data_IF_230849688975
#
_entry.id   IF_230849688975
#
_cell.length_a   1.000
_cell.length_b   1.000
_cell.length_c   1.000
_cell.angle_alpha   90.00
_cell.angle_beta   90.00
_cell.angle_gamma   90.00
#
_symmetry.space_group_name_H-M   'P 1'
#
loop_
_entity.id
_entity.type
_entity.pdbx_description
1 polymer ?
#
# COMPACT_ATOMS: atom_id res chain seq x y z
N UNK A 1 40.71 -54.23 -32.17
CA UNK A 1 41.07 -53.37 -31.46
C UNK A 1 41.42 -51.80 -32.03
N UNK A 2 40.62 -51.79 -33.00
CA UNK A 2 40.67 -50.64 -34.07
C UNK A 2 39.44 -50.21 -34.18
N UNK A 3 39.03 -49.08 -34.50
CA UNK A 3 37.79 -48.36 -35.01
C UNK A 3 36.72 -47.39 -33.91
N UNK A 4 37.48 -47.10 -32.78
CA UNK A 4 36.75 -46.29 -32.09
C UNK A 4 37.15 -44.84 -31.94
N UNK A 5 38.39 -44.68 -32.36
CA UNK A 5 39.24 -43.12 -32.63
C UNK A 5 39.04 -42.27 -33.84
N UNK A 6 38.26 -43.28 -34.93
CA UNK A 6 37.88 -41.91 -35.88
C UNK A 6 36.43 -41.56 -35.62
N UNK A 7 35.48 -42.32 -35.26
CA UNK A 7 34.40 -41.54 -34.87
C UNK A 7 34.00 -40.50 -33.93
N UNK A 8 35.12 -40.75 -32.65
CA UNK A 8 34.96 -39.54 -32.01
C UNK A 8 35.83 -38.35 -32.79
N UNK A 9 36.85 -38.39 -33.37
CA UNK A 9 37.15 -37.38 -34.38
C UNK A 9 36.10 -36.70 -35.32
N UNK A 10 35.74 -37.52 -35.75
CA UNK A 10 33.80 -37.45 -36.86
C UNK A 10 33.14 -36.32 -36.44
N UNK A 11 33.03 -36.56 -34.82
CA UNK A 11 31.57 -35.53 -33.93
C UNK A 11 32.35 -34.30 -33.53
N UNK A 12 33.84 -34.20 -33.14
CA UNK A 12 34.47 -32.69 -32.73
C UNK A 12 33.98 -31.73 -33.34
N UNK A 13 33.92 -31.62 -34.84
CA UNK A 13 33.36 -30.66 -35.58
C UNK A 13 31.71 -30.07 -35.56
N UNK A 14 30.98 -31.07 -35.21
CA UNK A 14 29.55 -30.61 -34.60
C UNK A 14 29.38 -30.28 -34.09
N UNK A 15 30.18 -30.14 -33.17
CA UNK A 15 30.09 -29.24 -31.31
C UNK A 15 29.88 -27.80 -32.00
N UNK A 16 30.75 -27.29 -32.72
CA UNK A 16 31.27 -26.21 -33.03
C UNK A 16 30.11 -25.69 -34.49
N UNK A 17 29.45 -26.39 -34.73
CA UNK A 17 28.56 -25.75 -35.69
C UNK A 17 27.02 -25.72 -35.12
N UNK A 18 26.71 -25.83 -33.46
CA UNK A 18 26.09 -24.71 -32.66
C UNK A 18 26.38 -24.06 -32.18
N UNK A 19 26.41 -22.72 -32.39
CA UNK A 19 26.25 -21.61 -31.26
C UNK A 19 25.58 -21.98 -30.26
N UNK A 20 26.22 -21.91 -29.20
CA UNK A 20 26.02 -21.83 -28.34
C UNK A 20 25.41 -20.55 -27.87
N UNK A 21 24.02 -20.23 -27.82
CA UNK A 21 22.83 -19.47 -27.99
C UNK A 21 23.06 -19.34 -26.27
N UNK A 22 24.05 -18.80 -25.41
CA UNK A 22 23.72 -18.28 -24.00
C UNK A 22 23.24 -17.06 -23.94
N UNK A 23 21.87 -16.74 -24.81
CA UNK A 23 21.24 -15.70 -24.62
C UNK A 23 20.34 -16.30 -23.70
N UNK A 24 20.92 -16.74 -22.73
CA UNK A 24 19.60 -16.38 -21.41
C UNK A 24 19.81 -14.54 -21.36
N UNK A 25 18.62 -14.28 -22.24
CA UNK A 25 18.63 -12.65 -21.73
C UNK A 25 17.97 -12.69 -20.60
N UNK A 26 18.13 -12.44 -19.30
CA UNK A 26 17.72 -12.18 -18.01
C UNK A 26 16.41 -11.43 -18.28
N UNK A 27 15.33 -11.36 -18.03
CA UNK A 27 14.20 -11.01 -18.16
C UNK A 27 13.62 -9.48 -17.37
N UNK A 28 13.50 -8.22 -17.81
CA UNK A 28 13.44 -7.36 -16.63
C UNK A 28 12.26 -7.55 -15.91
N UNK A 29 12.88 -7.41 -14.24
CA UNK A 29 11.35 -7.44 -13.41
C UNK A 29 11.76 -5.59 -12.88
N UNK A 30 10.27 -5.43 -13.23
CA UNK A 30 9.68 -3.93 -12.75
C UNK A 30 9.09 -4.10 -11.46
N UNK A 31 9.70 -3.41 -10.30
CA UNK A 31 8.97 -3.19 -8.86
C UNK A 31 8.59 -1.62 -8.56
N UNK A 32 7.45 -1.82 -7.96
CA UNK A 32 6.49 -1.04 -7.64
C UNK A 32 6.54 -0.71 -6.04
N UNK A 33 8.00 -0.19 -5.49
CA UNK A 33 7.95 -0.27 -4.04
C UNK A 33 7.13 0.56 -3.56
N UNK A 34 6.43 0.43 -2.52
CA UNK A 34 5.37 1.21 -1.81
C UNK A 34 5.75 1.26 0.27
N UNK A 35 4.76 2.01 0.33
CA UNK A 35 4.79 2.23 2.05
C UNK A 35 3.40 2.71 2.67
N UNK A 36 2.85 1.81 3.47
CA UNK A 36 1.44 2.17 4.20
C UNK A 36 2.11 2.70 4.97
N UNK A 37 1.72 3.93 4.81
CA UNK A 37 1.75 5.97 5.55
C UNK A 37 1.18 5.98 6.61
N UNK A 38 1.23 5.74 8.20
CA UNK A 38 0.07 6.28 8.29
C UNK A 38 0.30 6.85 9.94
N UNK A 39 0.12 7.75 11.10
CA UNK A 39 0.23 7.81 12.24
C UNK A 39 -0.95 7.08 13.28
N UNK A 40 -0.50 6.00 13.84
CA UNK A 40 -1.55 5.09 14.88
C UNK A 40 -1.13 5.81 16.11
N UNK A 41 -0.03 6.39 16.61
CA UNK A 41 0.25 6.97 18.27
C UNK A 41 -0.81 8.18 18.08
N UNK A 42 -1.39 7.24 19.24
CA UNK A 42 -2.42 8.27 19.82
C UNK A 42 -3.96 7.53 19.43
N UNK A 43 -4.22 6.34 18.61
CA UNK A 43 -5.10 6.01 18.20
C UNK A 43 -5.73 5.35 19.53
N UNK A 44 -6.94 4.99 19.52
CA UNK A 44 -7.70 4.65 20.50
C UNK A 44 -9.07 4.16 20.58
N UNK A 45 -9.33 2.97 20.11
CA UNK A 45 -10.87 2.20 19.41
C UNK A 45 -11.62 2.17 20.29
N UNK A 46 -11.45 2.32 21.64
CA UNK A 46 -12.65 2.77 22.19
C UNK A 46 -12.96 4.10 22.76
N UNK A 47 -12.51 4.87 22.24
CA UNK A 47 -12.57 6.38 22.03
C UNK A 47 -13.25 7.24 20.59
N UNK A 48 -14.39 7.55 19.87
CA UNK A 48 -14.50 8.44 19.28
C UNK A 48 -13.80 9.34 18.80
N UNK A 49 -13.41 10.15 19.85
CA UNK A 49 -12.30 11.21 19.01
C UNK A 49 -10.93 10.77 19.51
N UNK A 50 -9.60 10.99 18.84
CA UNK A 50 -8.36 10.47 18.78
C UNK A 50 -7.50 11.94 18.22
N UNK A 51 -6.39 12.22 19.23
CA UNK A 51 -5.30 12.82 19.01
C UNK A 51 -4.03 12.30 19.17
N UNK A 52 -3.78 12.81 17.55
CA UNK A 52 -2.39 11.88 16.86
C UNK A 52 -1.39 12.47 17.10
N UNK A 53 -0.39 11.67 17.33
CA UNK A 53 1.39 12.32 17.17
C UNK A 53 2.01 12.56 15.66
N UNK A 54 2.44 13.95 15.54
CA UNK A 54 2.60 14.23 14.18
C UNK A 54 3.77 14.04 13.98
N UNK A 55 4.73 13.48 15.29
CA UNK A 55 6.31 13.36 15.34
C UNK A 55 7.02 12.57 13.85
N UNK A 56 5.88 11.65 14.11
CA UNK A 56 6.24 10.87 12.38
C UNK A 56 6.88 11.65 11.32
N UNK A 57 6.19 12.55 11.35
CA UNK A 57 7.10 13.34 9.76
C UNK A 57 7.85 14.89 10.00
N UNK A 58 7.77 15.05 11.48
CA UNK A 58 8.58 16.57 12.06
C UNK A 58 9.73 16.09 12.59
N UNK A 59 9.60 14.97 13.51
CA UNK A 59 11.07 14.92 14.58
C UNK A 59 12.35 13.83 13.20
N UNK A 60 13.31 14.69 13.43
CA UNK A 60 14.56 13.69 12.91
C UNK A 60 14.71 12.13 13.23
N UNK A 61 14.89 11.85 13.99
CA UNK A 61 15.10 10.29 14.87
C UNK A 61 13.54 9.83 14.06
N UNK A 62 13.04 10.12 13.46
CA UNK A 62 11.46 9.07 13.13
C UNK A 62 11.39 8.34 11.34
N UNK A 63 11.01 8.00 11.57
CA UNK A 63 11.33 6.69 9.96
C UNK A 63 11.00 7.45 8.87
N UNK A 64 10.13 8.31 9.19
CA UNK A 64 9.40 9.04 7.69
C UNK A 64 10.24 9.96 6.93
N UNK A 65 10.28 10.79 8.91
CA UNK A 65 11.99 11.64 8.24
C UNK A 65 12.70 11.54 7.76
N UNK A 66 13.62 10.35 8.77
CA UNK A 66 14.76 9.28 7.97
C UNK A 66 14.48 8.98 6.76
N UNK A 67 13.73 8.05 6.14
CA UNK A 67 13.48 7.90 4.62
C UNK A 67 13.19 8.85 3.52
N UNK A 68 12.53 10.21 4.11
CA UNK A 68 12.83 11.67 3.26
C UNK A 68 14.21 12.29 3.14
N UNK A 69 15.15 11.90 3.95
CA UNK A 69 16.62 12.45 4.03
C UNK A 69 17.17 12.54 2.78
N UNK A 70 17.43 13.41 2.56
CA UNK A 70 18.20 13.59 1.06
C UNK A 70 19.74 12.39 0.59
N UNK A 71 20.54 12.60 1.58
CA UNK A 71 21.30 11.73 2.03
C UNK A 71 21.38 10.01 2.25
N UNK A 72 20.22 9.88 2.59
CA UNK A 72 19.69 8.50 3.13
C UNK A 72 19.07 8.18 1.81
N UNK A 73 18.36 8.72 0.78
CA UNK A 73 17.60 8.09 -0.49
C UNK A 73 18.63 8.14 -1.41
N UNK A 74 19.66 8.79 -1.31
CA UNK A 74 20.28 8.79 -2.51
C UNK A 74 21.39 7.82 -2.07
N UNK A 75 21.20 6.57 -1.43
CA UNK A 75 21.74 5.55 -1.41
C UNK A 75 21.22 3.79 -2.03
N UNK A 76 19.92 4.56 -2.78
CA UNK A 76 18.53 3.77 -2.67
C UNK A 76 18.36 3.65 -4.38
N UNK A 77 19.01 3.77 -5.82
CA UNK A 77 19.00 3.54 -6.63
C UNK A 77 18.61 2.29 -7.53
N UNK A 78 17.99 2.75 -8.73
CA UNK A 78 17.73 0.92 -9.80
C UNK A 78 19.39 0.92 -10.16
N UNK A 79 18.61 0.01 -10.82
CA UNK A 79 19.96 -0.52 -12.42
C UNK A 79 20.94 0.06 -13.10
N UNK A 80 19.70 1.40 -12.78
CA UNK A 80 20.30 1.97 -14.32
C UNK A 80 20.90 3.43 -13.40
N UNK A 81 21.12 3.53 -12.23
CA UNK A 81 21.58 4.62 -11.51
C UNK A 81 20.32 5.74 -11.11
N UNK A 82 19.03 5.70 -11.45
CA UNK A 82 18.28 6.44 -11.08
C UNK A 82 17.87 6.29 -9.35
N UNK A 83 17.36 7.59 -8.58
CA UNK A 83 16.81 7.55 -7.56
C UNK A 83 15.48 6.21 -7.66
N UNK A 84 15.90 5.29 -6.85
CA UNK A 84 14.02 4.48 -6.76
C UNK A 84 13.18 5.05 -5.70
N UNK A 85 12.11 4.78 -6.99
CA UNK A 85 10.66 5.63 -6.49
C UNK A 85 10.14 4.95 -5.31
N UNK A 86 8.98 6.08 -4.78
CA UNK A 86 8.22 5.14 -3.71
C UNK A 86 6.53 5.71 -4.02
N UNK A 87 5.73 4.85 -3.73
CA UNK A 87 4.92 4.62 -3.73
C UNK A 87 4.18 5.43 -2.32
N UNK A 88 3.55 6.19 -1.99
CA UNK A 88 3.43 6.28 -0.65
C UNK A 88 2.12 6.32 -0.81
N UNK A 89 1.27 5.20 -0.26
CA UNK A 89 -0.28 5.02 0.46
C UNK A 89 -0.33 5.69 1.62
N UNK A 90 -0.96 7.33 1.74
CA UNK A 90 -1.10 7.55 3.01
C UNK A 90 -2.85 7.50 3.37
N UNK A 91 -2.35 7.18 5.15
CA UNK A 91 -3.96 7.11 5.67
C UNK A 91 -4.85 7.80 5.68
N UNK A 92 -5.86 8.02 5.24
CA UNK A 92 -7.24 8.78 5.58
C UNK A 92 -8.14 8.50 5.80
N UNK A 93 -9.29 8.89 6.62
CA UNK A 93 -10.60 8.48 6.27
C UNK A 93 -11.14 8.29 7.80
N UNK A 94 -12.26 7.54 8.09
CA UNK A 94 -12.62 7.13 9.39
C UNK A 94 -12.04 7.84 10.90
N UNK A 95 -11.55 6.90 11.67
CA UNK A 95 -10.98 7.60 12.93
C UNK A 95 -10.33 8.81 12.72
N UNK A 96 -9.46 9.22 11.59
CA UNK A 96 -8.48 10.21 11.32
C UNK A 96 -9.78 11.50 10.86
N UNK A 97 -10.66 11.14 10.20
CA UNK A 97 -11.80 12.25 10.32
C UNK A 97 -12.05 12.82 11.42
N UNK A 98 -12.43 12.02 12.53
CA UNK A 98 -13.00 12.63 13.76
C UNK A 98 -12.06 13.20 15.04
N UNK A 99 -10.45 13.05 14.41
CA UNK A 99 -9.28 13.55 15.01
C UNK A 99 -9.80 14.90 15.97
N UNK A 100 -8.86 15.57 16.80
CA UNK A 100 -8.99 16.17 17.89
C UNK A 100 -7.65 17.24 17.43
N UNK A 101 -6.89 16.89 16.12
CA UNK A 101 -5.70 17.82 15.81
C UNK A 101 -6.04 18.99 15.48
N UNK A 102 -5.72 20.08 15.91
CA UNK A 102 -6.63 21.46 15.11
C UNK A 102 -4.91 22.48 14.77
N UNK A 103 -3.65 21.71 14.49
CA UNK A 103 -2.73 22.05 14.19
C UNK A 103 -2.36 21.34 12.63
N UNK A 104 -3.53 20.89 11.93
CA UNK A 104 -3.37 20.31 11.28
C UNK A 104 -4.79 21.38 10.03
N UNK A 105 -4.89 21.68 9.26
CA UNK A 105 -5.80 22.02 8.46
C UNK A 105 -7.46 21.12 8.84
N UNK A 106 -7.44 19.96 8.04
CA UNK A 106 -7.58 19.12 7.69
C UNK A 106 -7.54 17.63 8.52
N UNK A 107 -8.40 17.22 10.15
CA UNK A 107 -7.29 15.64 10.53
C UNK A 107 -7.99 14.87 9.45
N UNK A 108 -8.76 14.23 8.67
CA UNK A 108 -9.01 13.49 7.71
C UNK A 108 -7.51 13.11 7.05
N UNK A 109 -6.99 13.87 6.35
CA UNK A 109 -6.11 14.06 5.27
C UNK A 109 -5.08 14.10 5.96
N UNK A 110 -4.98 13.84 7.08
CA UNK A 110 -3.51 15.33 7.81
C UNK A 110 -2.30 14.07 7.82
N UNK A 111 -2.11 12.72 7.21
CA UNK A 111 -1.08 12.42 6.93
C UNK A 111 -0.51 12.71 5.60
N UNK A 112 -1.26 12.74 4.51
CA UNK A 112 -0.79 13.52 3.10
C UNK A 112 -0.47 14.82 3.26
N UNK A 113 -1.57 15.56 4.23
CA UNK A 113 -1.08 16.92 4.70
C UNK A 113 0.57 17.08 5.22
N UNK A 114 0.52 16.03 6.07
CA UNK A 114 2.14 16.38 6.71
C UNK A 114 3.18 15.69 5.66
N UNK A 115 3.02 14.80 5.08
CA UNK A 115 4.03 14.31 4.18
C UNK A 115 4.44 15.69 2.65
N UNK A 116 3.37 16.45 2.71
CA UNK A 116 3.36 17.22 1.24
C UNK A 116 3.97 18.42 2.10
N UNK A 117 3.36 19.07 3.02
CA UNK A 117 4.13 20.41 4.05
C UNK A 117 5.72 20.27 4.66
N UNK A 118 6.31 18.48 5.21
CA UNK A 118 7.48 18.96 5.05
C UNK A 118 8.48 18.18 4.71
N UNK A 119 7.81 17.09 3.72
CA UNK A 119 9.04 16.01 2.94
C UNK A 119 8.26 16.88 1.13
N UNK A 120 7.45 17.66 0.87
CA UNK A 120 6.88 17.74 -0.92
C UNK A 120 8.00 17.93 -1.32
N UNK A 121 8.88 18.77 -1.10
CA UNK A 121 10.10 18.90 -1.96
C UNK A 121 10.80 17.72 -2.44
N UNK A 122 11.45 16.61 -1.43
CA UNK A 122 12.02 15.79 -1.70
C UNK A 122 11.06 14.37 -2.17
N UNK A 123 9.77 13.97 -2.19
CA UNK A 123 8.85 13.28 -2.98
C UNK A 123 8.91 14.07 -4.47
N UNK A 124 9.07 15.42 -4.63
CA UNK A 124 9.20 15.84 -6.36
C UNK A 124 10.35 15.62 -6.99
N UNK A 125 11.58 15.65 -6.05
CA UNK A 125 12.62 15.69 -6.30
C UNK A 125 12.86 13.43 -6.62
N UNK A 126 12.29 13.16 -5.55
CA UNK A 126 12.87 11.53 -5.57
C UNK A 126 11.57 11.32 -6.96
N UNK A 127 10.70 11.79 -7.70
CA UNK A 127 9.59 11.21 -8.50
C UNK A 127 8.96 10.23 -7.79
N UNK A 128 8.55 10.47 -6.61
CA UNK A 128 7.55 9.66 -5.89
C UNK A 128 5.73 10.12 -5.69
N UNK A 129 5.44 9.03 -5.83
CA UNK A 129 3.59 9.00 -5.98
C UNK A 129 3.17 8.95 -4.17
N UNK A 130 2.22 9.90 -4.00
CA UNK A 130 1.44 9.79 -3.20
C UNK A 130 -0.19 9.29 -3.73
N UNK A 131 -0.86 8.82 -2.48
CA UNK A 131 -1.49 8.10 -2.98
C UNK A 131 -2.60 7.61 -1.94
N UNK A 132 -4.03 7.33 -2.07
CA UNK A 132 -4.97 6.55 -1.04
C UNK A 132 -4.56 5.32 -0.20
N UNK A 133 -4.87 5.57 1.35
CA UNK A 133 -5.04 4.01 2.02
C UNK A 133 -5.94 4.40 2.81
N UNK A 134 -6.53 3.44 2.71
CA UNK A 134 -7.86 3.60 3.95
C UNK A 134 -8.41 2.76 4.48
N UNK A 135 -8.45 2.45 5.54
CA UNK A 135 -9.20 1.23 6.53
C UNK A 135 -10.65 1.78 6.69
N UNK A 136 -11.41 0.55 6.67
CA UNK A 136 -13.15 0.54 6.95
C UNK A 136 -13.48 0.64 8.24
N UNK A 137 -12.92 1.37 9.30
CA UNK A 137 -13.28 1.75 10.45
C UNK A 137 -14.72 2.92 10.28
N UNK A 138 -15.28 1.87 11.16
CA UNK A 138 -16.82 2.34 11.61
C UNK A 138 -16.70 2.34 13.49
N UNK A 139 -17.27 3.49 13.87
CA UNK A 139 -17.56 3.27 15.07
C UNK A 139 -19.23 2.78 15.76
N UNK A 140 -19.25 1.65 15.76
CA UNK A 140 -20.27 0.73 16.36
C UNK A 140 -20.13 -0.20 17.35
N UNK A 141 -21.45 -0.39 18.18
CA UNK A 141 -21.96 -1.89 18.60
C UNK A 141 -22.43 -2.88 17.94
N UNK A 142 -21.52 -3.85 17.41
CA UNK A 142 -22.08 -4.95 17.06
C UNK A 142 -22.60 -6.19 17.81
N UNK A 143 -22.07 -5.96 19.25
CA UNK A 143 -22.66 -7.16 19.92
C UNK A 143 -23.85 -6.40 20.57
N UNK A 144 -23.98 -5.34 21.13
CA UNK A 144 -25.56 -4.43 21.19
C UNK A 144 -25.24 -4.45 22.80
N UNK A 145 -24.06 -4.81 23.59
CA UNK A 145 -24.00 -4.05 25.03
C UNK A 145 -24.01 -3.02 25.56
N UNK A 146 -23.89 -2.39 24.36
CA UNK A 146 -24.12 -0.28 24.91
C UNK A 146 -22.64 0.27 24.52
N UNK A 147 -21.55 -0.41 24.69
CA UNK A 147 -20.36 -0.30 24.31
C UNK A 147 -20.30 0.11 22.77
N UNK A 148 -19.44 1.22 22.49
CA UNK A 148 -19.03 1.47 20.95
C UNK A 148 -17.33 1.82 21.04
N UNK A 149 -16.88 1.32 19.60
CA UNK A 149 -15.52 0.96 19.33
C UNK A 149 -15.45 1.19 18.10
N UNK A 150 -14.51 1.40 17.44
CA UNK A 150 -13.94 1.90 16.52
C UNK A 150 -13.51 0.65 16.05
N UNK A 151 -14.79 0.02 15.60
CA UNK A 151 -14.24 -1.65 14.95
C UNK A 151 -14.00 -1.13 13.19
N UNK A 152 -13.41 -2.40 12.46
CA UNK A 152 -13.42 -2.27 11.26
C UNK A 152 -15.03 -3.41 10.82
N UNK A 153 -15.09 -2.43 9.96
CA UNK A 153 -16.80 -2.79 8.99
C UNK A 153 -17.20 -3.83 8.62
N UNK A 154 -17.86 -4.71 9.24
CA UNK A 154 -18.46 -6.43 8.29
C UNK A 154 -18.29 -6.14 6.45
N UNK A 155 -18.63 -4.84 6.34
CA UNK A 155 -18.64 -4.52 4.73
C UNK A 155 -18.14 -3.24 4.23
N UNK A 156 -17.70 -2.82 3.07
CA UNK A 156 -17.61 -1.66 2.40
C UNK A 156 -18.41 -0.38 2.91
N UNK A 157 -20.36 -0.65 2.25
CA UNK A 157 -21.03 0.03 2.48
C UNK A 157 -21.42 0.90 3.81
N UNK A 158 -21.16 0.58 4.78
CA UNK A 158 -20.75 0.99 6.31
C UNK A 158 -19.83 2.21 6.04
N UNK A 159 -18.98 1.89 5.69
CA UNK A 159 -17.78 3.14 4.88
C UNK A 159 -18.07 4.37 4.30
N UNK A 160 -19.08 3.32 2.91
CA UNK A 160 -18.68 3.89 1.56
C UNK A 160 -18.89 5.80 1.65
N UNK A 161 -19.70 6.12 2.55
CA UNK A 161 -20.17 7.61 2.90
C UNK A 161 -18.52 8.69 3.24
N UNK A 162 -18.26 8.23 3.94
CA UNK A 162 -16.54 8.34 4.72
C UNK A 162 -15.67 8.23 3.50
N UNK A 163 -15.92 6.63 2.78
CA UNK A 163 -14.64 6.67 1.52
C UNK A 163 -14.74 7.77 0.45
N UNK A 164 -15.63 7.71 0.24
CA UNK A 164 -16.29 8.69 -0.82
C UNK A 164 -16.18 10.16 -0.62
N UNK A 165 -16.18 10.45 0.59
CA UNK A 165 -15.71 12.60 1.26
C UNK A 165 -14.22 11.98 1.62
N UNK A 166 -13.49 11.08 1.74
CA UNK A 166 -11.84 11.04 2.07
C UNK A 166 -10.96 11.45 0.28
N UNK A 167 -11.70 10.56 -0.31
CA UNK A 167 -11.39 11.01 -1.51
C UNK A 167 -11.71 12.27 -2.47
N UNK A 168 -13.17 12.62 -2.11
CA UNK A 168 -13.65 14.48 -2.61
C UNK A 168 -12.15 15.39 -2.20
N UNK A 169 -11.86 15.04 -0.35
CA UNK A 169 -10.86 16.04 0.41
C UNK A 169 -9.36 15.94 -0.35
N UNK A 170 -9.18 14.37 -0.59
CA UNK A 170 -8.00 13.79 -1.32
C UNK A 170 -7.63 15.21 -2.63
N UNK A 171 -8.70 15.22 -3.43
CA UNK A 171 -8.94 16.11 -4.86
C UNK A 171 -9.04 17.22 -4.43
N UNK A 172 -10.12 17.91 -3.59
CA UNK A 172 -10.04 19.48 -3.67
C UNK A 172 -8.69 19.78 -2.56
N UNK A 173 -9.00 19.25 -1.03
CA UNK A 173 -7.88 19.88 -0.43
C UNK A 173 -6.30 19.68 -0.86
N UNK A 174 -6.33 18.48 -1.06
CA UNK A 174 -4.86 17.98 -1.21
C UNK A 174 -4.38 18.29 -2.85
N UNK A 175 -5.19 18.61 -3.85
CA UNK A 175 -5.08 18.06 -5.41
C UNK A 175 -4.02 17.07 -5.56
N UNK A 176 -4.70 15.67 -4.87
CA UNK A 176 -3.76 14.49 -5.35
C UNK A 176 -4.83 13.65 -5.72
N UNK A 177 -5.15 13.10 -6.55
CA UNK A 177 -6.17 12.02 -7.09
C UNK A 177 -5.21 11.01 -6.85
N UNK A 178 -5.64 9.62 -6.34
CA UNK A 178 -5.31 8.69 -6.22
C UNK A 178 -4.60 7.54 -7.48
N UNK A 179 -4.15 7.66 -7.74
CA UNK A 179 -3.41 6.75 -9.16
C UNK A 179 -3.81 5.48 -8.85
N UNK A 180 -3.03 4.85 -7.41
CA UNK A 180 -3.18 3.72 -6.88
C UNK A 180 -4.13 3.59 -5.72
N UNK A 181 -4.15 2.36 -4.71
CA UNK A 181 -5.06 2.43 -3.94
C UNK A 181 -4.53 1.35 -3.18
N UNK A 182 -4.59 1.56 -1.26
CA UNK A 182 -4.08 0.17 -0.71
C UNK A 182 -5.72 0.58 0.45
N UNK A 183 -5.96 -0.74 0.17
CA UNK A 183 -7.13 -1.10 1.03
C UNK A 183 -6.03 -1.59 2.35
N UNK A 184 -6.66 -1.20 3.47
CA UNK A 184 -5.91 -1.49 5.09
C UNK A 184 -6.83 -2.75 6.05
N UNK A 185 -6.07 -3.40 6.36
CA UNK A 185 -6.78 -4.45 7.40
C UNK A 185 -8.10 -5.05 7.27
N UNK A 186 -9.03 -4.82 6.16
CA UNK A 186 -9.99 -5.11 5.49
C UNK A 186 -10.16 -5.99 4.27
N UNK A 187 -10.19 -6.93 3.76
CA UNK A 187 -10.40 -7.09 2.48
C UNK A 187 -11.30 -6.28 1.58
N UNK A 188 -10.88 -6.25 0.39
CA UNK A 188 -11.73 -5.56 -0.65
C UNK A 188 -12.82 -6.17 -1.14
N UNK A 189 -14.12 -6.17 -0.57
CA UNK A 189 -15.46 -6.51 -1.11
C UNK A 189 -16.27 -6.74 -2.55
N UNK A 190 -16.78 -7.46 -2.80
CA UNK A 190 -17.39 -6.77 -4.26
C UNK A 190 -18.00 -5.15 -4.28
N UNK A 191 -18.77 -5.02 -3.32
CA UNK A 191 -19.16 -3.69 -3.12
C UNK A 191 -17.94 -2.72 -3.34
N UNK A 192 -16.92 -2.76 -2.73
CA UNK A 192 -15.85 -1.82 -2.67
C UNK A 192 -15.14 -1.72 -3.82
N UNK A 193 -15.05 -2.70 -4.55
CA UNK A 193 -14.23 -3.40 -6.03
C UNK A 193 -15.27 -2.32 -6.93
N UNK A 194 -16.70 -2.34 -6.90
CA UNK A 194 -17.37 -1.91 -7.89
C UNK A 194 -17.50 -0.48 -7.96
N UNK A 195 -17.06 0.02 -6.60
CA UNK A 195 -17.27 1.67 -6.79
C UNK A 195 -15.94 2.31 -6.84
N UNK A 196 -14.87 1.37 -6.61
CA UNK A 196 -13.27 1.65 -7.50
C UNK A 196 -13.54 1.84 -8.81
N UNK A 197 -13.84 0.69 -9.38
CA UNK A 197 -14.33 0.66 -10.78
C UNK A 197 -14.97 2.25 -11.17
N UNK A 198 -16.12 2.40 -10.95
CA UNK A 198 -16.57 3.98 -11.06
C UNK A 198 -15.93 4.67 -10.96
N UNK A 199 -15.01 4.42 -9.98
CA UNK A 199 -13.89 5.87 -9.76
C UNK A 199 -12.85 5.69 -10.55
N UNK A 200 -12.20 4.58 -10.59
CA UNK A 200 -10.44 4.41 -10.77
C UNK A 200 -10.54 3.59 -11.96
N UNK A 201 -9.45 4.11 -13.43
CA UNK A 201 -9.51 3.41 -14.45
C UNK A 201 -8.72 1.88 -13.88
N UNK A 202 -8.75 1.09 -12.85
CA UNK A 202 -7.88 0.16 -12.49
C UNK A 202 -8.67 -1.23 -11.72
N UNK A 203 -8.87 -2.11 -12.51
CA UNK A 203 -9.53 -3.18 -11.94
C UNK A 203 -8.54 -4.66 -11.25
N UNK A 204 -9.05 -4.98 -10.16
CA UNK A 204 -8.39 -5.45 -9.02
C UNK A 204 -9.19 -6.99 -9.04
N UNK A 205 -10.09 -7.08 -9.66
CA UNK A 205 -11.00 -8.31 -9.78
C UNK A 205 -10.56 -9.86 -8.56
N UNK A 206 -11.49 -10.42 -7.98
CA UNK A 206 -11.09 -11.67 -7.36
C UNK A 206 -10.15 -12.15 -6.80
N UNK A 207 -9.32 -11.04 -5.97
CA UNK A 207 -8.25 -11.52 -4.84
C UNK A 207 -8.36 -11.02 -3.49
N UNK A 208 -9.19 -12.11 -2.45
CA UNK A 208 -8.90 -12.03 -1.79
C UNK A 208 -9.06 -13.35 -0.69
N UNK A 209 -8.82 -12.53 0.77
CA UNK A 209 -8.93 -14.18 1.49
C UNK A 209 -10.34 -14.12 2.04
N UNK A 210 -11.27 -15.34 1.55
CA UNK A 210 -12.18 -15.32 1.37
C UNK A 210 -12.62 -15.80 2.84
N UNK A 211 -12.58 -16.59 4.04
CA UNK A 211 -12.40 -16.93 5.37
C UNK A 211 -11.73 -16.09 6.53
N UNK A 212 -12.72 -15.70 7.12
CA UNK A 212 -12.64 -14.99 8.65
C UNK A 212 -12.54 -15.53 10.04
N UNK A 213 -11.83 -15.77 10.78
CA UNK A 213 -11.68 -16.55 11.83
C UNK A 213 -11.95 -15.91 13.50
N UNK A 214 -12.17 -14.71 13.29
CA UNK A 214 -12.35 -13.93 15.17
C UNK A 214 -13.87 -13.94 15.37
N UNK A 215 -14.23 -14.12 16.21
CA UNK A 215 -15.61 -14.03 16.64
C UNK A 215 -15.73 -13.37 17.65
N UNK A 216 -14.67 -12.62 18.33
CA UNK A 216 -14.85 -11.23 20.18
C UNK A 216 -14.37 -10.41 20.10
N UNK A 217 -14.93 -9.29 19.98
CA UNK A 217 -14.01 -7.87 20.25
C UNK A 217 -12.90 -7.92 20.65
N UNK A 218 -12.16 -6.44 20.71
CA UNK A 218 -11.93 -6.05 19.50
C UNK A 218 -11.40 -7.07 18.34
N UNK A 219 -12.04 -7.39 17.22
CA UNK A 219 -11.83 -7.79 16.00
C UNK A 219 -10.54 -7.33 15.29
N UNK A 220 -9.58 -7.93 15.13
CA UNK A 220 -8.23 -7.10 14.16
C UNK A 220 -7.50 -9.04 13.77
N UNK A 221 -7.57 -8.55 12.11
CA UNK A 221 -6.79 -9.13 11.39
C UNK A 221 -7.04 -10.74 10.88
N UNK A 222 -7.54 -11.52 11.77
CA UNK A 222 -7.91 -12.83 11.56
C UNK A 222 -8.15 -13.47 10.09
N UNK A 223 -7.74 -13.36 8.93
CA UNK A 223 -7.65 -13.94 7.44
C UNK A 223 -7.53 -15.24 7.38
N UNK A 224 -8.22 -16.07 6.71
CA UNK A 224 -7.18 -17.56 6.21
C UNK A 224 -7.45 -17.42 4.56
N UNK A 225 -6.24 -17.32 4.31
CA UNK A 225 -5.73 -17.07 3.08
C UNK A 225 -5.93 -18.44 2.36
N UNK A 226 -6.36 -19.68 2.39
CA UNK A 226 -6.07 -21.48 2.29
C UNK A 226 -6.78 -21.45 1.06
N UNK A 227 -7.78 -20.59 0.64
CA UNK A 227 -8.89 -20.51 -0.45
C UNK A 227 -8.60 -19.18 -1.50
N UNK A 228 -7.68 -18.50 -1.34
CA UNK A 228 -7.49 -17.46 -2.06
C UNK A 228 -7.20 -18.46 -3.76
N UNK A 229 -7.88 -17.48 -4.78
CA UNK A 229 -7.34 -18.01 -6.06
C UNK A 229 -6.34 -18.14 -6.77
N UNK A 230 -6.12 -19.32 -7.24
CA UNK A 230 -4.30 -19.51 -8.00
C UNK A 230 -3.86 -18.64 -9.18
N UNK A 231 -5.42 -18.37 -9.91
CA UNK A 231 -5.13 -17.82 -10.62
C UNK A 231 -4.75 -16.39 -11.01
N UNK A 232 -3.50 -16.21 -12.00
CA UNK A 232 -2.48 -15.19 -12.16
C UNK A 232 -2.53 -14.73 -13.67
#
# INVERSE_FOLDING_TARGET
MRSYHLLLLACLPLLLLFPAYSSSQSGEVYLVLGSDTAIWEGMNTNRYHCTYNLSLFTDPARNAYQVMNPAFRARFVDSYGQPMKLTWWMMAGNIFRYATNTNVPVPNTMTLYLMKKYHGENVLQNGDELSLHYHTFAWTDYDGDGAYWWNQALGFNECRDDFDYTLAQYLLEENVFPVSFRSGWHYMDNDWQHRLDELLPYSLHNDYPNVRRDTTEPLDNTFDWSQASAEF
#
